data_IF_109096308879
#
_entry.id   IF_109096308879
#
_cell.length_a   1.000
_cell.length_b   1.000
_cell.length_c   1.000
_cell.angle_alpha   90.00
_cell.angle_beta   90.00
_cell.angle_gamma   90.00
#
_symmetry.space_group_name_H-M   'P 1'
#
loop_
_entity.id
_entity.type
_entity.pdbx_description
1 polymer ?
#
# COMPACT_ATOMS: atom_id res chain seq x y z
N UNK A 1 34.26 -0.04 0.74
CA UNK A 1 32.75 0.12 0.84
C UNK A 1 32.12 1.18 1.61
N UNK A 2 30.88 1.11 0.84
CA UNK A 2 30.27 2.31 1.55
C UNK A 2 29.00 1.71 2.78
N UNK A 3 29.00 2.53 4.05
CA UNK A 3 28.44 1.67 5.32
C UNK A 3 27.37 2.76 5.08
N UNK A 4 25.91 2.47 5.73
CA UNK A 4 25.07 3.76 6.16
C UNK A 4 25.50 4.44 7.23
N UNK A 5 26.11 3.65 8.19
CA UNK A 5 26.71 4.07 9.57
C UNK A 5 28.09 3.92 9.85
N UNK A 6 28.62 4.58 10.52
CA UNK A 6 29.91 4.33 11.53
C UNK A 6 29.42 2.53 11.73
N UNK A 7 30.48 1.45 11.70
CA UNK A 7 29.64 0.39 12.85
C UNK A 7 29.21 -0.71 11.78
N UNK A 8 28.45 -0.50 10.80
CA UNK A 8 27.28 -0.95 10.49
C UNK A 8 28.07 -2.00 9.08
N UNK A 9 27.75 -2.84 8.70
CA UNK A 9 28.17 -3.47 7.68
C UNK A 9 27.85 -2.73 6.43
N UNK A 10 28.42 -2.67 5.23
CA UNK A 10 28.26 -2.26 3.86
C UNK A 10 28.37 -2.66 2.86
N UNK A 11 28.23 -2.36 2.35
CA UNK A 11 28.33 -2.76 0.52
C UNK A 11 29.48 -2.40 -0.47
N UNK A 12 30.55 -2.97 -0.77
CA UNK A 12 31.52 -2.71 -1.97
C UNK A 12 31.04 -2.77 -3.31
N UNK A 13 31.82 -3.54 -4.11
CA UNK A 13 31.95 -3.74 -5.76
C UNK A 13 30.64 -4.81 -5.67
N UNK A 14 28.97 -4.74 -5.51
CA UNK A 14 28.57 -5.89 -5.45
C UNK A 14 28.17 -6.85 -4.56
N UNK A 15 29.76 -6.28 -3.83
CA UNK A 15 29.49 -7.66 -2.70
C UNK A 15 28.97 -7.06 -0.92
N UNK A 16 28.09 -7.35 0.00
CA UNK A 16 27.92 -7.42 0.90
C UNK A 16 29.47 -7.62 1.96
N UNK A 17 29.62 -6.46 2.18
CA UNK A 17 30.83 -6.69 3.60
C UNK A 17 30.74 -6.64 4.81
N UNK A 18 30.95 -7.67 5.71
CA UNK A 18 30.51 -7.72 7.31
C UNK A 18 31.79 -8.47 8.01
N UNK A 19 30.65 -8.63 8.88
CA UNK A 19 32.10 -9.59 9.63
C UNK A 19 30.94 -10.67 10.49
N UNK A 20 31.45 -11.90 10.50
CA UNK A 20 31.04 -13.05 11.20
C UNK A 20 32.41 -13.26 12.41
N UNK A 21 32.06 -14.04 13.21
CA UNK A 21 33.44 -14.58 14.15
C UNK A 21 34.15 -13.44 14.73
N UNK A 22 34.31 -12.22 14.62
CA UNK A 22 35.60 -11.32 14.37
C UNK A 22 36.16 -11.61 12.74
N UNK A 23 35.61 -12.04 11.59
CA UNK A 23 36.26 -12.76 10.53
C UNK A 23 36.14 -11.33 9.26
N UNK A 24 36.56 -11.20 8.43
CA UNK A 24 35.85 -10.02 7.99
C UNK A 24 35.30 -11.07 6.50
N UNK A 25 33.79 -11.01 5.73
CA UNK A 25 33.14 -11.58 5.45
C UNK A 25 32.51 -10.45 4.27
N UNK A 26 33.16 -11.46 2.32
CA UNK A 26 32.17 -10.56 1.82
C UNK A 26 30.97 -11.60 1.35
N UNK A 27 30.00 -11.38 1.11
CA UNK A 27 28.54 -12.02 1.05
C UNK A 27 27.52 -11.58 -0.07
N UNK A 28 27.47 -12.78 -1.13
CA UNK A 28 25.54 -12.14 -2.35
C UNK A 28 25.07 -13.17 -1.94
N UNK A 29 23.85 -12.84 -1.59
CA UNK A 29 22.81 -13.73 -1.41
C UNK A 29 21.93 -13.73 -2.96
N UNK A 30 20.48 -14.71 -3.32
CA UNK A 30 19.77 -14.67 -3.86
C UNK A 30 18.55 -15.35 -3.14
N UNK A 31 17.66 -14.81 -3.52
CA UNK A 31 16.45 -14.82 -3.25
C UNK A 31 15.17 -14.20 -4.19
N UNK A 32 14.58 -15.91 -4.69
CA UNK A 32 13.35 -15.77 -4.96
C UNK A 32 12.29 -17.26 -4.30
N UNK A 33 11.59 -16.61 -4.27
CA UNK A 33 9.77 -17.78 -3.36
C UNK A 33 10.88 -18.99 -3.89
N UNK A 34 10.78 -19.68 -3.00
CA UNK A 34 11.12 -20.99 -2.91
C UNK A 34 12.74 -21.89 -2.98
N UNK A 35 13.55 -20.35 -3.89
CA UNK A 35 14.86 -20.50 -3.58
C UNK A 35 15.57 -19.73 -3.17
N UNK A 36 16.65 -20.07 -2.46
CA UNK A 36 17.80 -18.92 -1.72
C UNK A 36 19.38 -19.77 -2.17
N UNK A 37 19.82 -18.53 -2.54
CA UNK A 37 21.26 -18.95 -2.52
C UNK A 37 22.32 -17.97 -1.60
N UNK A 38 23.43 -18.63 -1.05
CA UNK A 38 24.14 -17.92 -0.33
C UNK A 38 25.39 -18.07 -1.15
N UNK A 39 26.72 -17.03 -1.28
CA UNK A 39 27.83 -17.12 -1.45
C UNK A 39 28.25 -16.00 -0.53
N UNK A 40 29.75 -16.46 0.14
CA UNK A 40 30.46 -16.71 1.18
C UNK A 40 31.58 -16.45 0.59
N UNK A 41 32.58 -15.63 0.88
CA UNK A 41 33.80 -15.66 0.73
C UNK A 41 34.72 -15.25 1.66
N UNK A 42 35.83 -15.69 2.05
CA UNK A 42 36.89 -15.10 3.69
C UNK A 42 38.25 -15.16 2.96
N UNK A 43 38.43 -14.20 2.38
CA UNK A 43 39.98 -14.09 1.36
C UNK A 43 41.11 -14.15 2.69
N UNK A 44 41.09 -13.68 4.12
CA UNK A 44 41.77 -13.77 4.68
C UNK A 44 42.27 -15.41 5.05
N UNK A 45 41.47 -16.08 5.31
CA UNK A 45 41.18 -17.55 5.07
C UNK A 45 41.12 -18.43 3.66
N UNK A 46 41.33 -18.01 2.26
CA UNK A 46 41.62 -18.42 1.41
C UNK A 46 40.34 -19.37 1.45
N UNK A 47 39.08 -19.46 1.94
CA UNK A 47 37.93 -19.87 1.74
C UNK A 47 36.31 -19.37 1.01
N UNK A 48 35.83 -20.34 1.13
CA UNK A 48 34.78 -19.93 -0.18
C UNK A 48 33.75 -20.94 0.40
N UNK A 49 31.85 -20.51 0.57
CA UNK A 49 31.46 -21.15 0.54
C UNK A 49 29.90 -20.89 -0.13
N UNK A 50 29.63 -21.78 -0.85
CA UNK A 50 28.29 -21.35 -1.72
C UNK A 50 27.53 -22.38 -1.03
N UNK A 51 26.14 -22.22 -1.30
CA UNK A 51 24.76 -22.85 -0.51
C UNK A 51 23.51 -22.60 -1.65
N UNK A 52 23.00 -23.22 -1.84
CA UNK A 52 22.01 -22.92 -2.40
C UNK A 52 21.24 -24.34 -2.12
N UNK A 53 19.45 -23.47 -2.31
CA UNK A 53 18.37 -24.60 -2.18
C UNK A 53 17.19 -24.32 -2.75
N UNK A 54 16.27 -25.53 -2.70
CA UNK A 54 14.76 -25.26 -3.18
C UNK A 54 14.16 -25.20 -2.08
N UNK A 55 12.65 -24.89 -1.86
CA UNK A 55 11.73 -24.98 -1.20
C UNK A 55 11.26 -24.16 0.34
N UNK A 56 10.57 -23.94 0.69
CA UNK A 56 9.73 -22.60 1.71
C UNK A 56 11.34 -22.75 2.45
N UNK A 57 11.83 -23.58 3.25
CA UNK A 57 12.78 -23.52 4.19
C UNK A 57 14.41 -23.43 4.06
N UNK A 58 14.38 -23.02 2.60
CA UNK A 58 15.67 -23.26 2.26
C UNK A 58 16.78 -21.83 2.81
N UNK A 59 15.86 -21.13 2.70
CA UNK A 59 16.46 -19.65 3.36
C UNK A 59 17.17 -19.65 5.04
N UNK A 60 16.57 -20.71 5.26
CA UNK A 60 16.30 -21.12 6.81
C UNK A 60 17.31 -22.16 6.81
N UNK A 61 17.61 -22.86 6.30
CA UNK A 61 18.29 -23.90 6.44
C UNK A 61 19.79 -23.42 5.77
N UNK A 62 19.61 -22.65 4.36
CA UNK A 62 21.18 -22.03 3.92
C UNK A 62 21.67 -21.16 5.77
N UNK A 63 21.28 -20.25 6.60
CA UNK A 63 21.45 -19.36 7.70
C UNK A 63 21.85 -20.37 8.52
N UNK A 64 21.29 -21.58 8.96
CA UNK A 64 21.54 -22.65 9.90
C UNK A 64 22.93 -23.16 9.65
N UNK A 65 23.30 -23.66 8.41
CA UNK A 65 24.49 -24.45 7.29
C UNK A 65 25.72 -23.25 7.55
N UNK A 66 25.44 -22.04 7.48
CA UNK A 66 26.69 -20.80 7.28
C UNK A 66 26.73 -20.61 8.94
N UNK A 67 26.18 -20.59 9.69
CA UNK A 67 26.34 -20.54 11.48
C UNK A 67 26.91 -21.45 11.52
N UNK A 68 26.86 -23.00 11.58
CA UNK A 68 27.61 -23.94 11.82
C UNK A 68 28.85 -24.08 11.42
N UNK A 69 28.81 -23.92 9.95
CA UNK A 69 30.46 -23.73 9.42
C UNK A 69 30.99 -22.75 10.02
N UNK A 70 30.48 -21.70 10.20
CA UNK A 70 31.39 -20.18 10.83
C UNK A 70 32.17 -20.72 12.21
N UNK A 71 30.85 -21.49 13.30
CA UNK A 71 31.48 -21.55 14.19
C UNK A 71 31.77 -22.82 14.44
N UNK A 72 32.43 -23.84 13.48
CA UNK A 72 33.28 -24.69 13.36
C UNK A 72 35.00 -24.53 12.70
N UNK A 73 34.72 -23.91 11.92
CA UNK A 73 35.81 -23.22 11.36
C UNK A 73 36.29 -22.50 11.75
N UNK A 74 35.53 -21.21 12.15
CA UNK A 74 36.42 -19.57 12.66
C UNK A 74 36.42 -19.37 14.05
N UNK A 75 36.43 -19.80 14.91
CA UNK A 75 36.44 -19.51 16.11
C UNK A 75 36.50 -18.11 16.39
N UNK A 76 35.38 -17.45 16.92
CA UNK A 76 35.30 -16.08 17.48
C UNK A 76 36.69 -15.85 18.49
N UNK A 77 37.41 -14.31 18.34
CA UNK A 77 38.60 -13.96 18.92
C UNK A 77 37.84 -13.55 20.36
N UNK A 78 37.91 -14.46 21.62
CA UNK A 78 37.60 -14.39 22.69
C UNK A 78 36.68 -15.46 23.28
N UNK A 79 36.33 -16.90 22.53
CA UNK A 79 35.57 -17.97 22.91
C UNK A 79 33.98 -17.67 22.31
N UNK A 80 32.87 -18.24 22.17
CA UNK A 80 31.80 -18.34 21.93
C UNK A 80 31.32 -16.79 22.05
N UNK A 81 31.03 -15.96 21.32
CA UNK A 81 30.47 -14.67 21.51
C UNK A 81 29.05 -15.29 22.64
N UNK A 82 29.58 -14.70 24.07
CA UNK A 82 28.52 -15.10 25.26
C UNK A 82 27.37 -14.65 24.54
N UNK A 83 26.49 -15.53 24.37
CA UNK A 83 24.57 -15.13 24.12
C UNK A 83 24.38 -14.90 25.29
N UNK A 84 25.11 -13.88 26.23
CA UNK A 84 24.38 -13.85 27.71
C UNK A 84 25.10 -13.18 28.84
N UNK A 85 25.87 -12.28 28.16
CA UNK A 85 26.42 -11.18 28.07
C UNK A 85 25.48 -9.92 27.84
N UNK A 86 24.32 -9.52 28.81
CA UNK A 86 23.61 -7.84 27.93
C UNK A 86 25.08 -6.91 28.06
N UNK A 87 24.97 -6.60 26.24
CA UNK A 87 25.54 -5.71 26.21
C UNK A 87 25.61 -4.49 27.21
N UNK A 88 26.74 -4.44 27.65
CA UNK A 88 27.28 -2.69 28.58
C UNK A 88 26.54 -1.90 28.45
N UNK A 89 25.10 -1.78 29.05
CA UNK A 89 24.82 -0.96 29.40
C UNK A 89 25.01 0.83 29.03
N UNK A 90 25.71 1.42 28.37
CA UNK A 90 26.44 2.05 28.23
C UNK A 90 25.83 3.77 28.47
N UNK A 91 26.25 4.48 29.75
CA UNK A 91 25.86 5.39 30.12
C UNK A 91 25.78 6.70 29.34
N UNK A 92 27.08 6.58 28.34
CA UNK A 92 27.49 7.79 27.57
C UNK A 92 27.54 7.92 26.09
N UNK A 93 26.92 6.49 25.63
CA UNK A 93 26.85 6.67 24.34
C UNK A 93 25.03 7.51 24.23
N UNK A 94 24.99 7.84 22.77
CA UNK A 94 24.28 9.36 22.49
C UNK A 94 22.79 8.01 22.40
N UNK A 95 21.70 7.82 23.41
CA UNK A 95 20.46 7.24 22.98
C UNK A 95 19.66 7.96 22.03
N UNK A 96 19.11 6.60 21.70
CA UNK A 96 17.90 6.83 20.50
C UNK A 96 17.06 8.00 21.07
N UNK A 97 16.47 9.19 20.78
CA UNK A 97 15.62 9.92 21.17
C UNK A 97 14.12 9.22 21.28
N UNK A 98 13.37 9.35 21.98
CA UNK A 98 11.50 8.84 21.93
C UNK A 98 11.13 9.59 20.59
N UNK A 99 11.83 10.18 20.06
CA UNK A 99 10.84 10.58 18.66
C UNK A 99 11.51 9.87 17.32
N UNK A 100 12.31 9.12 17.56
CA UNK A 100 12.97 8.05 16.75
C UNK A 100 11.97 7.02 16.76
N UNK A 101 10.91 6.92 17.25
CA UNK A 101 9.41 6.13 17.51
C UNK A 101 8.64 6.27 16.37
N UNK A 102 7.94 5.33 15.47
CA UNK A 102 7.38 5.82 14.40
C UNK A 102 7.01 4.36 13.48
N UNK A 103 6.72 4.73 12.22
CA UNK A 103 6.94 3.61 11.05
C UNK A 103 7.57 3.38 10.00
N UNK A 104 8.42 2.81 10.11
CA UNK A 104 9.47 2.63 8.96
C UNK A 104 9.49 1.71 7.68
N UNK A 105 9.60 2.37 6.63
CA UNK A 105 9.64 1.11 5.60
C UNK A 105 10.73 1.24 4.71
N UNK A 106 11.52 -0.26 4.35
CA UNK A 106 12.42 -0.73 3.92
C UNK A 106 12.61 -0.02 2.44
N UNK A 107 13.66 0.73 2.30
CA UNK A 107 14.11 1.71 1.21
C UNK A 107 14.16 1.24 -0.44
N UNK A 108 14.11 -0.24 -0.17
CA UNK A 108 14.39 -0.90 -1.31
C UNK A 108 12.99 -1.70 -1.67
N UNK A 109 12.66 -1.16 -2.62
CA UNK A 109 11.42 -1.25 -3.71
C UNK A 109 11.17 -0.96 -4.88
N UNK A 110 10.18 -1.51 -5.64
CA UNK A 110 9.90 -0.84 -6.87
C UNK A 110 9.43 0.97 -6.82
N UNK A 111 9.83 1.47 -7.27
CA UNK A 111 9.21 3.13 -7.10
C UNK A 111 7.87 3.38 -8.29
N UNK A 112 7.54 2.32 -9.18
CA UNK A 112 6.73 2.74 -10.17
C UNK A 112 5.98 1.36 -10.38
N UNK A 113 4.82 1.25 -11.03
CA UNK A 113 3.98 0.46 -11.61
C UNK A 113 3.52 -0.32 -10.76
N UNK A 114 2.68 -1.31 -10.85
CA UNK A 114 1.83 -2.12 -9.64
C UNK A 114 2.77 -2.58 -8.77
N UNK A 115 3.49 -3.03 -8.90
CA UNK A 115 4.36 -3.77 -8.09
C UNK A 115 5.45 -2.53 -7.20
N UNK A 116 5.14 -1.72 -7.21
CA UNK A 116 4.86 -0.86 -5.75
C UNK A 116 4.20 -1.02 -4.92
N UNK A 117 2.94 -1.14 -4.75
CA UNK A 117 2.03 -1.79 -3.82
C UNK A 117 2.71 -2.71 -2.81
N UNK A 118 3.50 -3.67 -3.36
CA UNK A 118 4.84 -4.45 -2.18
C UNK A 118 4.86 -3.55 -0.84
N UNK A 119 5.31 -2.19 -1.43
CA UNK A 119 5.59 -1.34 -0.29
C UNK A 119 4.70 -1.34 0.58
N UNK A 120 3.43 -1.86 0.75
CA UNK A 120 2.69 -1.62 1.56
C UNK A 120 2.82 -2.48 2.80
N UNK A 121 3.45 -3.74 2.60
CA UNK A 121 4.24 -4.65 3.02
C UNK A 121 5.10 -4.38 3.69
N UNK A 122 6.35 -3.46 3.20
CA UNK A 122 7.39 -3.32 3.79
C UNK A 122 7.47 -3.20 5.16
N UNK A 123 6.64 -2.46 5.81
CA UNK A 123 7.01 -1.88 6.71
C UNK A 123 7.12 -2.28 8.20
N UNK A 124 8.07 -1.54 9.33
CA UNK A 124 8.49 -1.95 10.55
C UNK A 124 7.84 -0.88 11.27
N UNK A 125 7.40 -1.49 12.48
CA UNK A 125 6.62 -0.44 13.67
C UNK A 125 7.78 -0.80 14.75
N UNK A 126 8.65 0.66 15.03
CA UNK A 126 9.47 1.28 15.84
C UNK A 126 9.23 1.93 16.77
N UNK A 127 9.36 0.96 18.72
CA UNK A 127 9.44 1.25 19.44
C UNK A 127 10.36 1.54 20.25
N UNK A 128 10.32 2.88 20.84
CA UNK A 128 11.86 2.96 21.74
C UNK A 128 11.49 3.37 23.04
N UNK A 129 12.17 2.82 24.37
CA UNK A 129 12.21 3.28 25.58
C UNK A 129 12.13 5.08 25.63
N UNK A 130 11.81 4.84 27.00
CA UNK A 130 11.59 6.73 27.55
C UNK A 130 13.35 6.84 27.64
N UNK A 131 14.18 6.17 28.34
CA UNK A 131 15.42 6.30 28.35
C UNK A 131 16.18 6.09 27.02
N UNK A 132 15.52 5.93 26.04
CA UNK A 132 16.67 5.66 24.26
C UNK A 132 16.64 4.48 24.01
N UNK A 133 17.74 3.79 25.52
CA UNK A 133 18.32 3.07 25.73
C UNK A 133 17.72 1.07 25.44
N UNK A 134 16.42 0.93 25.05
CA UNK A 134 15.84 0.17 24.32
C UNK A 134 15.17 0.19 23.18
N UNK A 135 15.12 -0.12 21.95
CA UNK A 135 14.52 -0.65 20.76
C UNK A 135 13.74 -1.79 20.07
N UNK A 136 12.19 -1.70 20.02
CA UNK A 136 11.85 -2.69 19.80
C UNK A 136 11.50 -2.61 18.11
N UNK A 137 11.69 -3.33 17.03
CA UNK A 137 10.61 -3.92 15.87
C UNK A 137 9.97 -4.53 15.64
N UNK A 138 8.66 -4.19 16.07
CA UNK A 138 7.61 -5.25 16.18
C UNK A 138 7.35 -6.14 14.63
N UNK A 139 8.12 -5.92 13.65
CA UNK A 139 7.77 -6.71 12.29
C UNK A 139 9.58 -6.28 11.57
N UNK A 140 10.17 -7.21 10.84
CA UNK A 140 11.09 -6.88 10.14
C UNK A 140 11.05 -7.73 8.71
N UNK A 141 10.87 -6.94 7.58
CA UNK A 141 11.13 -7.29 6.57
C UNK A 141 12.49 -8.27 6.14
N UNK A 142 12.96 -8.33 7.17
CA UNK A 142 14.35 -8.64 6.21
C UNK A 142 14.97 -9.25 7.42
N UNK A 143 14.64 -9.28 8.63
CA UNK A 143 15.50 -10.09 10.19
C UNK A 143 13.68 -11.37 10.13
N UNK A 144 14.19 -12.57 10.10
CA UNK A 144 13.12 -13.63 10.64
C UNK A 144 12.95 -13.47 12.13
N UNK A 145 13.63 -12.87 13.34
CA UNK A 145 13.24 -12.57 14.67
C UNK A 145 12.16 -11.51 14.32
N UNK A 146 11.33 -11.88 14.88
CA UNK A 146 10.17 -10.87 14.81
C UNK A 146 9.02 -10.59 16.26
N UNK A 147 8.69 -10.25 17.32
CA UNK A 147 9.28 -9.18 17.45
C UNK A 147 11.39 -8.77 17.45
N UNK A 148 11.82 -8.13 17.23
CA UNK A 148 12.99 -7.69 17.61
C UNK A 148 13.50 -6.77 18.61
N UNK A 149 14.26 -7.18 19.87
CA UNK A 149 14.75 -6.40 20.70
C UNK A 149 15.74 -6.04 20.54
N UNK A 150 16.66 -4.78 20.63
CA UNK A 150 17.71 -4.53 20.71
C UNK A 150 18.12 -3.41 21.99
N UNK A 151 19.21 -3.38 21.85
CA UNK A 151 19.78 -2.89 23.43
C UNK A 151 21.05 -1.84 22.74
N UNK A 152 21.23 -0.71 23.23
CA UNK A 152 21.94 0.55 23.14
C UNK A 152 23.31 -0.23 23.49
N UNK A 153 24.28 -0.40 22.90
CA UNK A 153 25.75 -0.18 22.79
C UNK A 153 26.96 0.52 23.22
N UNK A 154 28.01 1.04 23.40
CA UNK A 154 28.71 1.47 23.55
C UNK A 154 29.00 2.61 22.25
N UNK A 155 28.96 1.87 21.23
CA UNK A 155 29.42 2.84 20.41
C UNK A 155 28.20 3.58 19.25
N UNK A 156 26.79 3.44 20.09
CA UNK A 156 25.82 3.75 19.64
C UNK A 156 25.03 3.33 18.81
N UNK A 157 25.28 1.94 18.61
CA UNK A 157 24.41 1.07 17.61
C UNK A 157 23.57 0.34 18.87
N UNK A 158 22.45 -0.49 18.40
CA UNK A 158 21.71 -1.21 19.06
C UNK A 158 21.63 -2.69 18.72
N UNK A 159 22.02 -3.77 19.30
CA UNK A 159 21.80 -4.79 18.97
C UNK A 159 20.97 -5.83 20.05
N UNK A 160 20.64 -6.72 19.31
CA UNK A 160 19.86 -8.23 20.09
C UNK A 160 21.14 -8.87 21.14
N UNK A 161 20.39 -8.95 22.33
CA UNK A 161 21.47 -10.00 23.57
C UNK A 161 21.79 -11.48 22.57
N UNK A 162 21.40 -11.83 21.65
CA UNK A 162 21.65 -13.46 21.06
C UNK A 162 22.65 -12.90 19.87
N UNK A 163 23.32 -11.84 19.75
CA UNK A 163 24.37 -11.48 18.52
C UNK A 163 23.13 -10.79 17.53
N UNK A 164 23.54 -10.48 16.21
CA UNK A 164 23.12 -10.35 15.11
C UNK A 164 22.84 -8.89 14.34
N UNK A 165 21.81 -8.42 13.71
CA UNK A 165 22.02 -7.46 12.85
C UNK A 165 22.15 -6.50 13.66
N UNK A 166 23.07 -4.98 13.38
CA UNK A 166 23.04 -4.15 14.10
C UNK A 166 22.34 -2.85 13.41
N UNK A 167 21.57 -1.77 14.57
CA UNK A 167 20.70 -1.03 13.97
C UNK A 167 21.16 0.08 14.34
N UNK A 168 21.13 1.55 13.74
CA UNK A 168 21.41 2.77 13.72
C UNK A 168 20.54 3.46 13.40
N UNK A 169 20.27 4.97 14.10
CA UNK A 169 19.60 5.93 13.71
C UNK A 169 20.29 7.20 13.23
N UNK A 170 19.61 7.68 11.76
CA UNK A 170 20.25 8.85 11.26
C UNK A 170 19.72 9.65 11.65
N UNK A 171 19.63 11.39 12.44
CA UNK A 171 19.38 12.50 12.54
C UNK A 171 18.53 12.96 11.25
N UNK A 172 17.71 13.56 10.81
CA UNK A 172 17.01 14.20 9.73
C UNK A 172 18.07 15.69 9.87
N UNK A 173 18.94 16.16 10.61
CA UNK A 173 19.40 16.83 10.90
C UNK A 173 20.93 16.76 10.25
N UNK A 174 21.24 15.78 10.38
CA UNK A 174 22.69 15.44 9.78
C UNK A 174 22.34 14.63 8.48
N UNK A 175 21.30 14.17 7.87
CA UNK A 175 20.69 14.25 6.65
C UNK A 175 20.33 14.93 5.49
N UNK A 176 20.33 16.34 5.77
CA UNK A 176 20.71 17.44 4.58
C UNK A 176 18.72 17.58 4.63
N UNK A 177 18.15 17.00 5.61
CA UNK A 177 16.80 17.63 5.81
C UNK A 177 16.15 16.56 5.20
N UNK A 178 16.50 15.37 4.92
CA UNK A 178 15.96 14.00 4.66
C UNK A 178 15.03 13.79 5.64
N UNK A 179 13.84 12.43 5.29
CA UNK A 179 13.31 11.95 6.29
C UNK A 179 14.13 11.31 7.07
N UNK A 180 13.85 10.87 8.11
CA UNK A 180 14.64 10.59 9.43
C UNK A 180 15.20 8.71 8.88
N UNK A 181 16.06 8.51 9.02
CA UNK A 181 16.20 7.31 8.53
C UNK A 181 16.55 6.03 9.61
N UNK A 182 16.32 4.71 9.31
CA UNK A 182 16.80 3.83 10.17
C UNK A 182 17.80 2.94 9.32
N UNK A 183 18.79 2.56 9.78
CA UNK A 183 19.64 1.46 9.28
C UNK A 183 19.56 -0.27 10.52
N UNK A 184 19.00 -1.23 9.57
CA UNK A 184 19.62 -2.41 10.07
C UNK A 184 20.09 -3.25 9.51
N UNK A 185 21.30 -3.38 9.63
CA UNK A 185 22.72 -3.78 9.10
C UNK A 185 23.22 -2.89 7.59
N UNK A 186 23.15 -3.87 6.55
CA UNK A 186 23.71 -2.71 5.54
C UNK A 186 21.91 -2.53 4.75
N UNK A 187 20.94 -2.41 5.03
CA UNK A 187 19.54 -2.00 4.53
C UNK A 187 18.93 -0.48 5.27
N UNK A 188 18.42 0.13 4.45
CA UNK A 188 18.43 1.65 5.20
C UNK A 188 17.26 1.94 4.64
N UNK A 189 15.81 2.14 6.30
CA UNK A 189 14.92 2.11 5.94
C UNK A 189 14.27 4.06 6.00
N UNK A 190 12.98 4.32 5.65
CA UNK A 190 12.73 5.69 5.28
C UNK A 190 11.44 5.69 6.50
N UNK A 191 11.57 6.70 7.53
CA UNK A 191 9.96 7.18 8.15
C UNK A 191 9.12 7.99 7.68
N UNK A 192 8.33 7.00 7.69
CA UNK A 192 6.82 7.06 7.16
C UNK A 192 5.96 8.55 7.60
N UNK A 193 5.50 8.97 7.01
CA UNK A 193 4.04 10.28 7.54
C UNK A 193 3.16 9.13 7.60
N UNK A 194 2.13 9.34 8.47
CA UNK A 194 0.69 8.92 8.74
C UNK A 194 0.10 8.41 7.86
N UNK A 195 -0.12 9.59 6.67
CA UNK A 195 -0.68 9.27 5.54
C UNK A 195 -0.01 8.30 4.47
N UNK A 196 1.24 8.03 4.58
CA UNK A 196 2.46 7.01 3.77
C UNK A 196 2.02 5.59 4.22
N UNK A 197 1.32 5.53 5.31
CA UNK A 197 1.49 3.83 6.31
C UNK A 197 0.60 2.76 5.63
N UNK A 198 1.12 1.42 5.50
CA UNK A 198 -0.17 0.90 5.34
C UNK A 198 -1.62 0.56 5.58
N UNK A 199 -1.41 0.39 6.73
CA UNK A 199 -2.61 0.78 7.32
C UNK A 199 -3.32 1.54 7.00
N UNK A 200 -3.14 2.92 6.52
CA UNK A 200 -3.94 4.42 6.39
C UNK A 200 -4.28 3.67 4.68
N UNK A 201 -3.40 3.20 3.89
CA UNK A 201 -3.71 2.87 2.58
C UNK A 201 -4.89 1.68 2.23
N UNK A 202 -4.45 0.49 3.62
CA UNK A 202 -5.56 -0.54 3.26
C UNK A 202 -6.97 0.46 3.92
N UNK A 203 -6.84 0.69 4.79
CA UNK A 203 -8.30 1.07 5.36
C UNK A 203 -8.74 2.60 4.32
N UNK A 204 -8.24 3.17 3.54
CA UNK A 204 -9.02 3.85 2.67
C UNK A 204 -9.20 3.28 1.60
N UNK A 205 -8.40 2.17 0.74
CA UNK A 205 -8.98 1.28 -0.06
C UNK A 205 -10.49 0.21 0.78
N UNK A 206 -10.53 -0.52 1.72
CA UNK A 206 -11.09 -1.03 2.45
C UNK A 206 -12.19 -0.25 2.18
N UNK A 207 -12.24 1.34 2.82
CA UNK A 207 -13.67 2.08 2.69
C UNK A 207 -14.25 2.02 1.24
N UNK A 208 -13.10 2.39 0.33
CA UNK A 208 -13.90 2.63 -1.04
C UNK A 208 -14.45 0.99 -1.68
N UNK A 209 -13.98 0.42 -0.95
CA UNK A 209 -14.50 -1.26 -1.37
C UNK A 209 -15.95 -1.90 -0.99
N UNK A 210 -16.06 -1.16 0.17
CA UNK A 210 -17.19 -1.38 0.63
C UNK A 210 -18.33 -0.31 0.16
N UNK A 211 -18.02 0.89 -0.23
CA UNK A 211 -19.09 2.10 -1.46
C UNK A 211 -19.06 1.38 -2.29
N UNK A 212 -18.40 0.75 -3.66
CA UNK A 212 -18.59 0.23 -4.56
C UNK A 212 -19.20 -1.42 -4.23
N UNK A 213 -19.37 -1.94 -3.31
CA UNK A 213 -20.30 -3.47 -3.11
C UNK A 213 -21.51 -2.73 -2.73
N UNK A 214 -21.38 -1.63 -2.16
CA UNK A 214 -23.04 -1.32 -1.52
C UNK A 214 -23.90 -0.62 -2.92
N UNK A 215 -22.91 0.17 -3.63
CA UNK A 215 -23.48 0.49 -4.92
C UNK A 215 -23.87 -0.66 -5.88
N UNK A 216 -22.98 -1.81 -5.86
CA UNK A 216 -23.27 -3.02 -7.34
C UNK A 216 -24.59 -3.49 -6.26
N UNK A 217 -24.49 -3.67 -5.06
CA UNK A 217 -25.89 -3.97 -4.48
C UNK A 217 -26.96 -3.56 -4.72
N UNK A 218 -27.24 -2.49 -4.90
CA UNK A 218 -28.38 -1.84 -4.74
C UNK A 218 -28.70 -1.39 -6.04
N UNK A 219 -27.82 -0.92 -6.98
CA UNK A 219 -28.51 -1.40 -8.52
C UNK A 219 -29.05 -2.85 -8.79
N UNK A 220 -28.16 -3.99 -8.28
CA UNK A 220 -29.00 -5.45 -8.70
C UNK A 220 -30.28 -5.64 -7.98
N UNK A 221 -30.39 -4.94 -6.81
CA UNK A 221 -31.50 -5.03 -6.18
C UNK A 221 -32.71 -4.20 -6.80
N UNK A 222 -32.65 -2.65 -7.20
CA UNK A 222 -33.27 -1.74 -8.05
C UNK A 222 -33.52 -3.02 -9.30
N UNK A 223 -32.49 -3.42 -10.41
CA UNK A 223 -32.81 -4.58 -11.53
C UNK A 223 -34.19 -5.55 -11.15
N UNK A 224 -33.94 -6.68 -10.35
CA UNK A 224 -34.50 -7.39 -9.89
C UNK A 224 -36.23 -6.74 -9.60
N UNK A 225 -36.02 -5.90 -8.70
CA UNK A 225 -37.62 -4.89 -8.41
C UNK A 225 -38.09 -4.81 -9.80
N UNK A 226 -36.92 -4.12 -10.70
CA UNK A 226 -37.78 -3.80 -12.09
C UNK A 226 -38.35 -4.92 -12.83
N UNK A 227 -37.52 -6.01 -12.49
CA UNK A 227 -37.79 -7.22 -13.23
C UNK A 227 -39.40 -7.77 -12.75
N UNK A 228 -39.10 -7.96 -11.41
CA UNK A 228 -40.71 -8.53 -10.38
C UNK A 228 -41.98 -7.86 -10.90
N UNK A 229 -41.53 -6.09 -11.22
CA UNK A 229 -42.90 -5.58 -11.70
C UNK A 229 -43.25 -5.75 -12.75
N UNK A 230 -42.31 -6.00 -13.54
CA UNK A 230 -42.68 -6.37 -14.86
C UNK A 230 -43.32 -7.73 -15.06
N UNK A 231 -42.53 -8.58 -14.67
CA UNK A 231 -43.32 -9.70 -14.20
C UNK A 231 -44.63 -9.68 -13.86
N UNK A 232 -45.45 -8.85 -13.03
CA UNK A 232 -46.17 -8.39 -12.41
C UNK A 232 -47.16 -8.31 -12.79
N UNK A 233 -46.85 -7.25 -13.91
CA UNK A 233 -47.39 -6.06 -14.59
C UNK A 233 -47.80 -6.75 -15.90
N UNK A 234 -47.47 -8.17 -16.21
CA UNK A 234 -48.06 -8.74 -17.50
C UNK A 234 -49.34 -9.03 -17.57
N UNK A 235 -50.05 -9.13 -16.38
CA UNK A 235 -51.66 -8.53 -15.92
C UNK A 235 -52.12 -7.46 -16.45
N UNK A 236 -51.69 -6.21 -16.28
CA UNK A 236 -52.27 -4.58 -16.64
C UNK A 236 -51.70 -4.09 -17.72
N UNK A 237 -51.37 -4.28 -18.83
CA UNK A 237 -49.74 -3.76 -20.16
C UNK A 237 -50.49 -2.80 -20.40
N UNK A 238 -52.08 -2.23 -20.53
CA UNK A 238 -52.43 -1.11 -21.17
C UNK A 238 -52.27 -0.02 -20.62
N UNK A 239 -52.22 0.69 -19.30
CA UNK A 239 -51.15 1.89 -18.50
C UNK A 239 -50.33 2.51 -18.19
N UNK A 240 -49.25 1.60 -18.23
CA UNK A 240 -48.05 1.95 -17.74
C UNK A 240 -46.52 2.70 -18.69
N UNK A 241 -46.91 1.96 -19.88
CA UNK A 241 -46.20 2.49 -20.82
C UNK A 241 -45.74 3.59 -21.49
N UNK A 242 -46.47 4.46 -21.04
CA UNK A 242 -45.98 6.15 -21.39
C UNK A 242 -46.34 6.99 -20.29
N UNK A 243 -46.06 6.44 -19.02
CA UNK A 243 -45.64 7.53 -17.73
C UNK A 243 -44.62 7.77 -17.90
N UNK A 244 -44.09 9.19 -18.07
CA UNK A 244 -42.66 9.30 -17.87
C UNK A 244 -42.15 9.21 -16.55
N UNK A 245 -41.00 8.46 -16.34
CA UNK A 245 -40.13 7.98 -15.46
C UNK A 245 -39.54 9.38 -14.66
N UNK A 246 -39.83 10.04 -13.94
CA UNK A 246 -39.90 11.03 -12.77
C UNK A 246 -38.39 11.11 -12.47
N UNK A 247 -37.95 11.97 -12.60
CA UNK A 247 -36.39 12.58 -12.56
C UNK A 247 -35.84 11.38 -11.26
N UNK A 248 -34.86 10.06 -11.94
CA UNK A 248 -34.45 8.87 -10.93
C UNK A 248 -32.94 8.94 -11.50
N UNK A 249 -32.24 9.21 -11.03
CA UNK A 249 -30.77 8.95 -10.90
C UNK A 249 -30.16 7.69 -11.21
N UNK A 250 -29.72 7.70 -12.34
CA UNK A 250 -29.82 6.32 -13.14
C UNK A 250 -28.13 5.46 -12.41
N UNK A 251 -28.63 4.63 -11.52
CA UNK A 251 -27.19 3.92 -10.82
C UNK A 251 -26.58 3.52 -12.05
N UNK A 252 -26.61 3.04 -13.05
CA UNK A 252 -26.12 1.97 -14.12
C UNK A 252 -24.74 2.58 -14.34
N UNK A 253 -23.75 3.81 -14.67
CA UNK A 253 -22.78 4.68 -14.56
C UNK A 253 -21.94 3.91 -13.17
N UNK A 254 -22.97 4.82 -12.10
CA UNK A 254 -22.72 4.11 -10.79
C UNK A 254 -21.79 3.00 -10.43
N UNK A 255 -22.99 2.13 -10.81
CA UNK A 255 -22.92 0.31 -10.74
C UNK A 255 -21.52 0.10 -11.59
N UNK A 256 -21.65 0.25 -12.56
CA UNK A 256 -20.03 0.01 -13.69
C UNK A 256 -18.85 0.74 -13.30
N UNK A 257 -19.02 1.67 -12.76
CA UNK A 257 -17.69 2.21 -12.17
C UNK A 257 -17.11 1.62 -11.15
N UNK A 258 -18.30 1.29 -10.09
CA UNK A 258 -18.07 0.74 -8.63
C UNK A 258 -17.77 -0.76 -9.29
N UNK A 259 -18.33 -1.50 -10.22
CA UNK A 259 -17.32 -2.97 -10.77
C UNK A 259 -16.41 -3.06 -11.24
N UNK A 260 -15.81 -1.50 -12.13
CA UNK A 260 -14.51 -1.70 -12.18
C UNK A 260 -13.62 -1.25 -11.70
N UNK A 261 -13.85 -0.66 -10.55
CA UNK A 261 -12.75 -0.04 -9.35
C UNK A 261 -12.57 -1.19 -8.36
N UNK A 262 -13.93 -2.13 -8.14
CA UNK A 262 -13.61 -3.04 -7.06
C UNK A 262 -13.31 -4.22 -7.81
N UNK A 263 -13.16 -4.65 -9.60
CA UNK A 263 -12.32 -5.55 -9.87
C UNK A 263 -10.76 -5.03 -9.81
N UNK A 264 -10.60 -4.30 -9.95
CA UNK A 264 -9.05 -3.48 -9.97
C UNK A 264 -8.58 -3.58 -8.43
N UNK A 265 -9.43 -3.40 -7.71
CA UNK A 265 -9.10 -3.63 -6.20
C UNK A 265 -8.71 -5.28 -5.91
N UNK A 266 -9.85 -5.76 -6.37
CA UNK A 266 -9.55 -7.44 -5.98
C UNK A 266 -8.50 -8.32 -6.79
N UNK A 267 -8.51 -8.12 -8.11
CA UNK A 267 -7.50 -8.39 -8.96
C UNK A 267 -6.04 -8.11 -8.32
N UNK A 268 -5.91 -6.63 -7.99
CA UNK A 268 -4.63 -6.28 -7.17
C UNK A 268 -4.54 -7.16 -6.33
N UNK A 269 -5.34 -7.02 -5.22
CA UNK A 269 -4.58 -7.99 -4.07
C UNK A 269 -4.67 -9.39 -4.02
N UNK A 270 -5.04 -9.91 -5.27
CA UNK A 270 -5.38 -11.62 -5.52
C UNK A 270 -3.68 -11.64 -6.08
N UNK A 271 -3.32 -10.39 -7.13
CA UNK A 271 -1.96 -10.82 -7.48
C UNK A 271 -1.08 -10.52 -6.81
N UNK A 272 -1.06 -9.45 -5.54
CA UNK A 272 -0.15 -9.64 -4.82
C UNK A 272 -0.12 -10.48 -3.46
N UNK A 273 -0.90 -11.21 -3.39
CA UNK A 273 -1.08 -12.76 -2.11
C UNK A 273 -1.02 -13.69 -3.18
N UNK A 274 -1.33 -14.03 -3.98
CA UNK A 274 -1.54 -15.50 -4.82
C UNK A 274 -0.97 -15.60 -5.98
N UNK A 275 -0.28 -15.14 -6.70
CA UNK A 275 0.84 -15.13 -7.28
C UNK A 275 2.48 -15.01 -6.99
N UNK A 276 2.76 -16.48 -7.47
CA UNK A 276 4.34 -16.62 -7.30
C UNK A 276 4.87 -15.16 -8.16
N UNK A 277 5.94 -14.75 -6.86
CA UNK A 277 7.08 -13.35 -7.56
C UNK A 277 7.34 -13.63 -9.02
N UNK A 278 7.98 -14.85 -9.20
CA UNK A 278 8.39 -15.56 -10.39
C UNK A 278 7.60 -15.44 -11.74
N UNK A 279 6.48 -15.39 -11.44
CA UNK A 279 4.96 -15.64 -12.48
C UNK A 279 5.06 -14.03 -12.87
N UNK A 280 5.17 -13.27 -11.45
CA UNK A 280 4.58 -12.01 -11.34
C UNK A 280 5.59 -11.48 -12.28
N UNK A 281 6.66 -11.56 -12.34
CA UNK A 281 7.47 -10.60 -13.73
C UNK A 281 7.54 -11.06 -14.97
N UNK A 282 6.75 -11.77 -15.23
CA UNK A 282 6.46 -12.30 -16.61
C UNK A 282 5.18 -11.62 -17.13
N UNK A 283 4.02 -11.38 -16.25
CA UNK A 283 2.88 -10.69 -16.45
C UNK A 283 2.86 -9.17 -15.98
N UNK A 284 3.46 -8.80 -15.36
CA UNK A 284 3.66 -7.18 -14.85
C UNK A 284 3.02 -6.58 -16.20
N UNK A 285 4.39 -6.55 -17.20
CA UNK A 285 3.76 -5.20 -18.25
C UNK A 285 2.18 -6.02 -19.15
N UNK A 286 1.90 -6.69 -19.08
CA UNK A 286 0.25 -6.92 -19.39
C UNK A 286 -0.84 -6.41 -18.34
N UNK A 287 -0.57 -6.41 -17.19
CA UNK A 287 -1.63 -6.49 -15.80
C UNK A 287 -1.39 -4.70 -16.08
N UNK A 288 0.18 -4.16 -16.00
CA UNK A 288 0.09 -2.37 -16.11
C UNK A 288 -0.78 -1.85 -17.02
N UNK A 289 -0.77 -2.40 -18.28
CA UNK A 289 -1.53 -1.98 -19.30
C UNK A 289 -2.80 -1.87 -19.24
N UNK A 290 -3.31 -3.35 -18.42
CA UNK A 290 -4.68 -3.84 -18.17
C UNK A 290 -5.12 -2.94 -17.31
N UNK A 291 -4.61 -2.52 -16.17
CA UNK A 291 -4.55 -1.40 -14.59
C UNK A 291 -5.34 -0.12 -15.68
N UNK A 292 -3.94 -0.12 -16.63
CA UNK A 292 -4.47 1.34 -17.22
C UNK A 292 -5.26 1.94 -17.66
N UNK A 293 -5.95 0.75 -18.71
CA UNK A 293 -7.12 0.81 -19.23
C UNK A 293 -7.98 0.42 -18.60
N UNK A 294 -8.62 -0.40 -17.91
CA UNK A 294 -9.51 -0.25 -16.61
C UNK A 294 -9.61 1.17 -15.60
N UNK A 295 -8.66 1.55 -15.45
CA UNK A 295 -8.67 3.16 -14.25
C UNK A 295 -9.06 4.04 -15.68
N UNK A 296 -8.74 3.83 -16.97
CA UNK A 296 -9.64 4.82 -18.12
C UNK A 296 -10.93 4.80 -18.04
N UNK A 297 -11.40 3.18 -17.99
CA UNK A 297 -12.75 3.20 -18.61
C UNK A 297 -13.91 3.51 -17.11
N UNK A 298 -12.78 3.21 -16.04
CA UNK A 298 -14.22 3.32 -14.57
C UNK A 298 -13.86 4.92 -14.94
N UNK A 299 -12.80 5.83 -15.11
CA UNK A 299 -13.04 7.31 -15.24
C UNK A 299 -14.27 7.72 -16.46
N UNK A 300 -14.54 7.18 -17.32
CA UNK A 300 -15.39 7.44 -18.09
C UNK A 300 -16.77 7.54 -17.64
N UNK A 301 -17.04 6.24 -16.76
CA UNK A 301 -18.59 5.73 -16.06
C UNK A 301 -18.57 7.03 -14.93
N UNK A 302 -17.40 7.37 -14.36
CA UNK A 302 -17.29 8.53 -13.45
C UNK A 302 -18.07 9.52 -14.06
N UNK A 303 -17.51 10.36 -15.13
CA UNK A 303 -17.63 11.28 -16.40
C UNK A 303 -19.03 11.21 -16.17
N UNK A 304 -19.89 10.19 -16.68
CA UNK A 304 -21.12 10.00 -16.56
C UNK A 304 -22.17 10.04 -15.40
N UNK A 305 -21.50 9.78 -14.40
CA UNK A 305 -22.04 10.18 -13.11
C UNK A 305 -22.20 11.23 -12.54
N UNK A 306 -21.16 12.03 -12.64
CA UNK A 306 -20.58 13.92 -12.78
C UNK A 306 -21.84 14.34 -13.93
N UNK A 307 -22.29 14.27 -14.37
CA UNK A 307 -22.98 14.61 -15.70
C UNK A 307 -24.39 14.43 -15.27
N UNK A 308 -24.93 13.49 -14.63
CA UNK A 308 -25.78 12.62 -13.80
C UNK A 308 -26.52 14.08 -13.04
N UNK A 309 -25.51 14.07 -12.16
CA UNK A 309 -25.30 15.20 -10.96
C UNK A 309 -25.47 16.27 -10.96
N UNK A 310 -24.86 16.54 -11.85
CA UNK A 310 -25.01 18.11 -12.62
C UNK A 310 -26.14 18.51 -13.36
N UNK A 311 -27.19 17.59 -13.84
CA UNK A 311 -28.30 17.66 -14.82
C UNK A 311 -29.49 17.71 -13.77
N UNK A 312 -29.58 16.41 -12.48
CA UNK A 312 -30.33 16.95 -11.73
C UNK A 312 -30.49 18.07 -10.53
N UNK A 313 -28.84 18.78 -10.64
CA UNK A 313 -29.06 20.23 -10.08
C UNK A 313 -29.67 21.34 -10.58
N UNK A 314 -29.03 21.34 -12.00
CA UNK A 314 -29.67 22.60 -13.10
C UNK A 314 -31.28 22.09 -12.94
N UNK A 315 -31.62 21.15 -12.91
CA UNK A 315 -33.12 20.76 -12.92
C UNK A 315 -33.54 21.10 -11.94
N UNK A 316 -33.45 21.18 -10.48
CA UNK A 316 -33.81 21.71 -9.68
C UNK A 316 -34.00 23.00 -9.56
N UNK A 317 -32.98 23.88 -9.80
CA UNK A 317 -32.36 25.33 -9.40
C UNK A 317 -33.48 25.88 -10.80
N UNK A 318 -33.70 25.38 -12.08
CA UNK A 318 -35.04 25.97 -13.09
C UNK A 318 -36.10 25.98 -12.37
N UNK A 319 -36.46 24.07 -11.48
CA UNK A 319 -37.69 24.09 -11.09
C UNK A 319 -38.08 25.08 -9.97
N UNK A 320 -37.25 25.32 -9.44
CA UNK A 320 -37.60 26.26 -8.55
C UNK A 320 -37.48 28.21 -8.48
N UNK A 321 -37.35 28.02 -9.72
CA UNK A 321 -37.02 29.42 -10.26
C UNK A 321 -38.72 29.27 -10.88
N UNK A 322 -39.60 28.01 -11.60
CA UNK A 322 -40.50 28.32 -11.86
C UNK A 322 -41.54 28.24 -10.59
N UNK A 323 -41.60 27.45 -10.08
CA UNK A 323 -42.19 27.85 -8.49
C UNK A 323 -42.59 28.99 -7.90
N UNK A 324 -41.17 30.15 -7.57
CA UNK A 324 -40.87 31.13 -7.50
C UNK A 324 -41.94 32.10 -8.40
N UNK A 325 -41.83 31.90 -9.36
CA UNK A 325 -42.71 32.65 -10.26
C UNK A 325 -43.90 32.04 -10.62
N UNK A 326 -44.07 30.99 -10.20
CA UNK A 326 -46.19 30.45 -10.40
C UNK A 326 -46.60 31.34 -8.86
N UNK A 327 -45.28 30.78 -7.46
CA UNK A 327 -46.14 31.76 -6.40
C UNK A 327 -46.12 32.75 -6.45
N UNK A 328 -45.56 33.97 -7.41
CA UNK A 328 -45.80 35.45 -7.83
C UNK A 328 -46.89 35.06 -8.12
N UNK A 329 -47.14 34.64 -9.42
CA UNK A 329 -48.62 34.66 -10.18
C UNK A 329 -50.11 33.72 -9.65
N UNK A 330 -49.93 33.16 -8.55
CA UNK A 330 -51.08 32.62 -7.86
C UNK A 330 -51.25 33.82 -6.55
N UNK A 331 -51.01 34.82 -6.14
CA UNK A 331 -51.36 35.52 -5.84
C UNK A 331 -52.78 36.40 -5.87
N UNK A 332 -53.26 35.71 -6.93
CA UNK A 332 -54.68 36.20 -7.45
C UNK A 332 -55.69 34.96 -8.44
N UNK A 333 -55.32 33.72 -7.86
CA UNK A 333 -56.35 32.48 -7.80
C UNK A 333 -56.06 31.48 -6.42
N UNK A 334 -57.15 31.08 -6.23
CA UNK A 334 -57.62 30.30 -4.78
C UNK A 334 -57.06 29.15 -5.20
N UNK A 335 -56.35 28.51 -3.65
CA UNK A 335 -55.68 27.06 -3.80
C UNK A 335 -56.24 25.76 -4.06
N UNK A 336 -55.82 25.06 -4.63
CA UNK A 336 -56.06 23.72 -4.61
C UNK A 336 -55.35 23.20 -5.68
N UNK A 337 -54.01 22.23 -5.10
CA UNK A 337 -53.40 21.49 -5.39
C UNK A 337 -52.14 20.93 -4.75
N UNK A 338 -52.22 20.19 -3.18
CA UNK A 338 -51.01 19.68 -2.89
C UNK A 338 -49.86 18.80 -4.00
N UNK A 339 -49.30 19.05 -4.22
CA UNK A 339 -48.22 18.50 -5.38
C UNK A 339 -47.75 17.65 -4.31
N UNK A 340 -47.25 16.46 -4.95
CA UNK A 340 -46.56 15.39 -4.53
C UNK A 340 -45.10 15.78 -3.73
N UNK A 341 -44.77 15.83 -2.66
CA UNK A 341 -42.78 15.93 -2.14
C UNK A 341 -42.38 15.14 -2.75
N UNK A 342 -40.98 15.64 -4.31
CA UNK A 342 -39.93 14.63 -3.97
C UNK A 342 -39.66 13.79 -3.65
N UNK A 343 -39.68 12.43 -3.85
CA UNK A 343 -38.50 11.32 -2.79
C UNK A 343 -37.12 12.08 -3.35
N UNK A 344 -36.84 11.89 -1.84
CA UNK A 344 -35.23 12.26 -1.50
C UNK A 344 -34.99 10.33 -1.10
N UNK A 345 -33.79 10.17 -2.12
CA UNK A 345 -32.99 8.83 -2.38
C UNK A 345 -32.35 8.19 -3.57
N UNK A 346 -31.69 9.47 -3.85
CA UNK A 346 -30.44 9.01 -4.90
C UNK A 346 -29.54 9.87 -4.91
N UNK A 347 -29.33 11.53 -4.73
CA UNK A 347 -28.29 12.18 -4.85
C UNK A 347 -26.88 11.66 -3.68
N UNK A 348 -27.17 11.39 -2.64
CA UNK A 348 -26.57 11.39 -1.48
C UNK A 348 -25.45 10.22 -1.76
N UNK A 349 -26.44 9.44 -2.08
CA UNK A 349 -25.36 8.00 -2.09
C UNK A 349 -24.48 8.08 -3.88
N UNK A 350 -24.84 8.67 -4.77
CA UNK A 350 -24.17 9.21 -5.58
C UNK A 350 -23.05 10.05 -5.90
N UNK A 351 -22.85 10.85 -4.96
CA UNK A 351 -21.63 11.82 -4.27
C UNK A 351 -20.96 10.83 -3.68
N UNK A 352 -21.53 9.89 -2.62
CA UNK A 352 -20.50 9.15 -1.65
C UNK A 352 -19.87 8.36 -2.67
N UNK A 353 -20.06 7.47 -3.77
CA UNK A 353 -19.62 6.60 -4.36
C UNK A 353 -18.73 7.52 -5.16
N UNK A 354 -18.67 8.44 -5.78
CA UNK A 354 -18.15 9.40 -6.73
C UNK A 354 -17.01 9.94 -5.60
N UNK A 355 -17.38 10.40 -4.43
CA UNK A 355 -16.08 10.63 -3.30
C UNK A 355 -14.97 9.47 -2.89
N UNK A 356 -15.69 7.89 -3.14
CA UNK A 356 -14.88 7.08 -2.86
C UNK A 356 -13.88 6.79 -4.36
N UNK A 357 -14.35 6.71 -6.08
CA UNK A 357 -13.63 6.77 -6.50
C UNK A 357 -12.53 7.88 -6.92
N UNK A 358 -12.84 9.41 -6.35
CA UNK A 358 -11.85 10.04 -6.09
C UNK A 358 -10.69 9.93 -5.15
N UNK A 359 -10.98 9.47 -4.10
CA UNK A 359 -10.39 8.61 -3.17
C UNK A 359 -9.05 7.55 -3.71
N UNK A 360 -10.03 6.52 -4.43
CA UNK A 360 -9.48 5.13 -4.80
C UNK A 360 -8.76 5.97 -5.83
N UNK A 361 -8.84 6.22 -7.12
CA UNK A 361 -8.19 7.34 -7.82
C UNK A 361 -6.74 8.11 -7.58
N UNK A 362 -7.11 9.02 -6.56
CA UNK A 362 -5.86 9.27 -6.21
C UNK A 362 -4.50 8.67 -5.59
N UNK A 363 -5.41 7.31 -4.79
CA UNK A 363 -4.36 6.64 -4.10
C UNK A 363 -3.81 5.81 -5.74
N UNK A 364 -3.93 5.47 -6.49
CA UNK A 364 -3.59 4.96 -7.41
C UNK A 364 -2.41 5.82 -8.50
N UNK A 365 -2.60 7.32 -8.31
CA UNK A 365 -1.76 8.15 -8.79
C UNK A 365 -0.80 8.52 -7.72
N UNK A 366 -0.69 8.40 -6.28
CA UNK A 366 0.21 8.53 -5.57
C UNK A 366 0.93 7.56 -5.54
N UNK A 367 0.48 6.43 -5.66
CA UNK A 367 1.06 4.97 -5.75
C UNK A 367 1.85 4.64 -6.98
N UNK A 368 1.83 5.60 -7.52
CA UNK A 368 2.00 5.42 -9.11
C UNK A 368 1.93 4.19 -9.91
N UNK A 369 0.72 3.87 -9.20
CA UNK A 369 0.72 1.92 -9.94
C UNK A 369 0.22 2.13 -11.04
N UNK A 370 -0.37 3.07 -11.99
CA UNK A 370 -0.16 3.41 -13.53
C UNK A 370 0.09 3.93 -13.64
N UNK A 371 1.22 3.70 -15.00
CA UNK A 371 2.00 4.63 -15.67
C UNK A 371 1.03 5.07 -16.74
N UNK A 372 0.38 6.47 -16.65
CA UNK A 372 -0.19 6.81 -17.69
C UNK A 372 1.02 7.84 -18.73
N UNK A 373 1.25 7.02 -19.72
CA UNK A 373 2.03 7.68 -20.70
C UNK A 373 1.51 9.21 -20.94
N UNK A 374 2.58 9.67 -20.85
CA UNK A 374 2.28 11.23 -21.42
C UNK A 374 2.05 11.83 -23.22
N UNK A 375 2.47 10.96 -23.57
CA UNK A 375 2.57 10.46 -25.06
C UNK A 375 0.55 10.12 -25.28
N UNK A 376 0.37 9.15 -24.40
CA UNK A 376 -0.80 8.82 -24.89
C UNK A 376 -2.00 9.81 -24.31
N UNK A 377 -1.62 10.44 -23.68
CA UNK A 377 -3.20 12.03 -23.01
C UNK A 377 -2.68 13.21 -24.11
N UNK A 378 -1.86 12.91 -25.04
CA UNK A 378 -1.60 14.04 -26.07
C UNK A 378 -2.57 14.47 -26.73
N UNK A 379 -3.17 13.49 -27.37
CA UNK A 379 -4.51 13.47 -28.16
C UNK A 379 -5.87 14.19 -27.33
N UNK A 380 -5.75 14.50 -25.94
CA UNK A 380 -6.62 14.60 -25.30
C UNK A 380 -6.10 16.13 -24.61
N UNK A 381 -5.00 16.52 -24.43
CA UNK A 381 -4.89 17.70 -24.17
C UNK A 381 -4.84 18.38 -25.35
N UNK A 382 -4.30 18.33 -26.61
CA UNK A 382 -4.24 19.14 -27.72
C UNK A 382 -5.88 19.36 -28.13
N UNK A 383 -6.82 18.86 -27.22
CA UNK A 383 -8.58 19.01 -27.42
C UNK A 383 -9.30 20.17 -26.46
N UNK A 384 -7.80 20.59 -24.92
CA UNK A 384 -8.90 21.26 -23.92
C UNK A 384 -7.77 22.65 -24.83
#
# INVERSE_FOLDING_TARGET
HFANAPGLPGIGMAWFVGSRNGTTVLSHGGDIWSFSSMLLLVPEHDFGLFVAGNGSGAGSLIDETVTAVFASLFAAPGGPERQGETPGIAHDAAAAQPAFSGTYRLNRYPRRGPAKLSALFMETRVKVSEDGRTVTLLSTPVSKRSPLTAFLRPDGLYQSPEGGELIAFSDPAASGGRSAHMFVGQWAYDRLAWYETGTTWFAAFGACAVAFVVTIAAGLRRALATLRQRSRRRYSMFVSALAPKRNQLSLVPAGLMSAIDLAILVTTAWALAGIPQWQAVAILPAASRALAVATGLSQVAALACLVQVASAFVQRRGRRGSELGRAFASRYSSPSYMAPRPAPGGAPALIAVLAAHVLFTAGILYWRVVEVPVEALEPFLTLL
#
